data_IF_951097551115
#
_entry.id   IF_951097551115
#
_cell.length_a   1.000
_cell.length_b   1.000
_cell.length_c   1.000
_cell.angle_alpha   90.00
_cell.angle_beta   90.00
_cell.angle_gamma   90.00
#
_symmetry.space_group_name_H-M   'P 1'
#
loop_
_entity.id
_entity.type
_entity.pdbx_description
1 polymer ?
#
# COMPACT_ATOMS: atom_id res chain seq x y z
N UNK A 1 -19.67 -10.00 -45.37
CA UNK A 1 -18.90 -9.61 -44.24
C UNK A 1 -19.51 -7.90 -44.35
N UNK A 2 -19.64 -7.69 -42.41
CA UNK A 2 -19.62 -6.61 -42.21
C UNK A 2 -18.50 -5.78 -42.20
N UNK A 3 -19.14 -4.36 -43.04
CA UNK A 3 -17.62 -3.12 -43.35
C UNK A 3 -17.02 -3.12 -41.79
N UNK A 4 -15.73 -3.18 -42.24
CA UNK A 4 -15.04 -2.98 -40.70
C UNK A 4 -14.85 -1.45 -40.11
N UNK A 5 -15.15 -0.81 -39.10
CA UNK A 5 -15.56 0.55 -38.54
C UNK A 5 -14.26 0.96 -38.09
N UNK A 6 -13.95 2.07 -39.40
CA UNK A 6 -12.92 3.30 -39.27
C UNK A 6 -12.85 3.63 -37.94
N UNK A 7 -11.52 4.30 -37.40
CA UNK A 7 -11.52 5.26 -36.43
C UNK A 7 -12.00 6.74 -36.89
N UNK A 8 -12.75 7.30 -36.16
CA UNK A 8 -13.16 8.69 -36.52
C UNK A 8 -12.61 9.85 -36.06
N UNK A 9 -11.58 9.45 -35.19
CA UNK A 9 -10.70 10.16 -34.69
C UNK A 9 -9.23 10.42 -35.85
N UNK A 10 -8.74 12.34 -35.65
CA UNK A 10 -8.11 12.90 -36.81
C UNK A 10 -6.72 12.25 -36.90
N UNK A 11 -6.51 12.05 -37.81
CA UNK A 11 -5.02 11.56 -37.89
C UNK A 11 -5.13 9.65 -37.52
N UNK A 12 -6.06 9.09 -36.95
CA UNK A 12 -6.11 7.21 -36.63
C UNK A 12 -6.44 7.23 -37.78
N UNK A 13 -5.63 5.89 -38.79
CA UNK A 13 -5.60 5.05 -39.64
C UNK A 13 -6.34 3.67 -39.16
N UNK A 14 -6.56 3.59 -37.83
CA UNK A 14 -7.10 1.83 -37.67
C UNK A 14 -8.34 1.76 -37.92
N UNK A 15 -8.35 0.49 -38.55
CA UNK A 15 -9.26 -0.34 -39.24
C UNK A 15 -9.36 0.13 -40.85
N UNK A 16 -8.54 0.94 -41.45
CA UNK A 16 -8.39 1.17 -42.76
C UNK A 16 -7.99 0.11 -43.72
N UNK A 17 -8.08 0.04 -45.14
CA UNK A 17 -7.99 -0.77 -45.71
C UNK A 17 -6.65 -1.20 -46.08
N UNK A 18 -5.83 -0.49 -45.25
CA UNK A 18 -3.95 -0.76 -45.22
C UNK A 18 -3.87 -1.21 -43.74
N UNK A 19 -4.57 -1.72 -43.08
CA UNK A 19 -3.63 -2.05 -41.53
C UNK A 19 -4.02 -3.77 -41.59
N UNK A 20 -3.03 -4.38 -41.43
CA UNK A 20 -2.56 -5.69 -40.79
C UNK A 20 -3.51 -6.60 -39.90
N UNK A 21 -3.77 -5.75 -39.05
CA UNK A 21 -4.57 -5.77 -37.78
C UNK A 21 -5.76 -5.18 -37.63
N UNK A 22 -6.67 -6.10 -37.08
CA UNK A 22 -7.90 -5.80 -36.03
C UNK A 22 -8.04 -4.69 -35.03
N UNK A 23 -8.23 -3.71 -34.92
CA UNK A 23 -8.57 -2.85 -34.04
C UNK A 23 -9.75 -2.78 -33.02
N UNK A 24 -10.12 -3.15 -31.99
CA UNK A 24 -11.65 -3.07 -31.26
C UNK A 24 -11.46 -1.49 -31.20
N UNK A 25 -12.96 -1.45 -31.66
CA UNK A 25 -13.60 -0.13 -31.68
C UNK A 25 -15.02 0.34 -30.55
N UNK A 26 -14.94 1.44 -30.39
CA UNK A 26 -16.10 1.75 -29.44
C UNK A 26 -17.12 2.49 -29.86
N UNK A 27 -18.58 2.40 -29.96
CA UNK A 27 -19.19 3.36 -30.42
C UNK A 27 -19.76 4.40 -28.98
N UNK A 28 -20.09 5.64 -29.76
CA UNK A 28 -20.40 7.02 -28.86
C UNK A 28 -21.47 6.46 -27.63
N UNK A 29 -21.75 6.93 -27.11
CA UNK A 29 -22.05 6.29 -25.50
C UNK A 29 -24.08 6.74 -26.34
N UNK A 30 -24.86 6.77 -25.82
CA UNK A 30 -26.79 6.57 -26.00
C UNK A 30 -27.10 8.11 -24.95
N UNK A 31 -26.04 8.30 -23.74
CA UNK A 31 -26.08 8.97 -23.05
C UNK A 31 -25.67 10.25 -23.79
N UNK A 32 -26.93 11.72 -24.21
CA UNK A 32 -26.23 13.07 -24.28
C UNK A 32 -25.07 13.58 -24.01
N UNK A 33 -24.69 13.34 -22.70
CA UNK A 33 -23.85 14.36 -21.82
C UNK A 33 -22.35 13.88 -22.42
N UNK A 34 -22.60 12.07 -21.95
CA UNK A 34 -20.62 11.77 -22.76
C UNK A 34 -20.75 11.78 -24.05
N UNK A 35 -21.54 11.64 -24.46
CA UNK A 35 -21.85 11.78 -26.47
C UNK A 35 -20.86 13.21 -26.89
N UNK A 36 -21.59 14.39 -26.18
CA UNK A 36 -21.16 15.66 -26.17
C UNK A 36 -19.71 15.70 -25.63
N UNK A 37 -19.18 15.08 -24.35
CA UNK A 37 -18.09 14.70 -23.77
C UNK A 37 -16.82 14.11 -24.63
N UNK A 38 -17.12 12.82 -25.41
CA UNK A 38 -16.42 12.58 -26.90
C UNK A 38 -16.29 13.30 -27.78
N UNK A 39 -16.93 13.56 -28.20
CA UNK A 39 -17.53 15.12 -29.25
C UNK A 39 -16.26 15.60 -29.18
N UNK A 40 -16.09 16.51 -28.34
CA UNK A 40 -15.53 17.73 -27.62
C UNK A 40 -14.06 17.07 -27.33
N UNK A 41 -13.68 16.40 -26.71
CA UNK A 41 -12.09 15.50 -26.57
C UNK A 41 -11.57 15.11 -28.38
N UNK A 42 -12.72 14.82 -29.36
CA UNK A 42 -12.03 14.20 -30.52
C UNK A 42 -11.04 16.06 -30.74
N UNK A 43 -11.58 16.81 -30.24
CA UNK A 43 -11.35 18.05 -31.05
C UNK A 43 -11.18 18.68 -32.61
N UNK A 44 -12.48 18.41 -33.18
CA UNK A 44 -12.30 18.48 -34.78
C UNK A 44 -13.58 19.33 -34.81
N UNK A 45 -13.50 20.45 -35.35
CA UNK A 45 -14.41 21.54 -36.09
C UNK A 45 -15.54 20.76 -36.34
N UNK A 46 -16.76 21.53 -35.88
CA UNK A 46 -18.50 21.11 -36.62
C UNK A 46 -18.13 19.50 -36.81
N UNK A 47 -17.42 18.54 -35.79
CA UNK A 47 -17.91 17.19 -35.73
C UNK A 47 -19.17 16.77 -35.39
N UNK A 48 -19.71 16.21 -35.89
CA UNK A 48 -21.05 15.35 -35.66
C UNK A 48 -21.07 13.99 -35.79
N UNK A 49 -21.09 12.90 -35.14
CA UNK A 49 -20.74 11.70 -34.86
C UNK A 49 -21.83 11.01 -35.17
N UNK A 50 -21.94 10.23 -36.65
CA UNK A 50 -22.96 9.54 -37.70
C UNK A 50 -22.71 8.38 -36.55
N UNK A 51 -24.09 7.30 -36.96
CA UNK A 51 -24.53 6.35 -36.09
C UNK A 51 -23.56 5.01 -35.98
N UNK A 52 -22.62 5.09 -37.20
CA UNK A 52 -22.09 4.31 -37.35
C UNK A 52 -20.28 4.83 -37.29
N UNK A 53 -20.33 5.85 -36.62
CA UNK A 53 -18.58 6.49 -35.99
C UNK A 53 -18.14 5.49 -34.60
N UNK A 54 -17.11 5.49 -35.02
CA UNK A 54 -16.47 4.41 -33.46
C UNK A 54 -15.12 5.10 -33.56
N UNK A 55 -14.95 5.27 -32.17
CA UNK A 55 -13.03 5.32 -31.78
C UNK A 55 -12.81 3.89 -31.34
N UNK A 56 -11.35 4.04 -31.98
CA UNK A 56 -10.77 2.35 -31.80
C UNK A 56 -9.83 2.57 -30.13
N UNK A 57 -9.68 1.92 -29.99
CA UNK A 57 -9.17 1.14 -28.41
C UNK A 57 -7.91 2.02 -28.18
N UNK A 58 -7.14 2.53 -29.34
CA UNK A 58 -5.93 3.26 -28.62
C UNK A 58 -5.92 4.35 -28.12
N UNK A 59 -7.28 5.35 -28.61
CA UNK A 59 -7.31 6.56 -27.79
C UNK A 59 -7.96 6.36 -26.33
N UNK A 60 -8.11 5.01 -25.45
CA UNK A 60 -8.61 5.09 -24.25
C UNK A 60 -7.40 4.83 -23.10
N UNK A 61 -7.19 5.13 -22.52
CA UNK A 61 -6.36 4.35 -21.16
C UNK A 61 -6.76 3.10 -20.84
N UNK A 62 -5.35 2.44 -20.30
CA UNK A 62 -6.46 0.60 -19.79
C UNK A 62 -7.10 1.09 -18.96
N UNK A 63 -6.92 2.00 -17.81
CA UNK A 63 -7.95 1.75 -16.62
C UNK A 63 -9.31 1.76 -17.39
N UNK A 64 -9.96 2.53 -18.52
CA UNK A 64 -11.08 2.71 -18.79
C UNK A 64 -11.93 1.13 -19.99
N UNK A 65 -10.59 0.27 -19.53
CA UNK A 65 -11.00 -1.03 -20.88
C UNK A 65 -11.39 -2.13 -19.70
N UNK A 66 -12.67 -2.77 -19.61
CA UNK A 66 -12.86 -4.21 -18.98
C UNK A 66 -12.72 -4.77 -20.23
N UNK A 67 -11.71 -5.80 -20.21
CA UNK A 67 -11.32 -7.25 -20.73
C UNK A 67 -11.98 -8.09 -19.94
N UNK A 68 -12.47 -8.19 -19.17
CA UNK A 68 -13.17 -9.65 -18.69
C UNK A 68 -13.87 -8.87 -17.21
N UNK A 69 -15.12 -9.98 -17.59
CA UNK A 69 -16.18 -9.98 -16.28
C UNK A 69 -16.44 -10.58 -15.25
N UNK A 70 -16.48 -10.13 -14.01
CA UNK A 70 -15.50 -10.39 -12.76
C UNK A 70 -17.08 -10.52 -11.86
N UNK A 71 -17.63 -11.74 -11.32
CA UNK A 71 -19.08 -12.08 -10.51
C UNK A 71 -18.52 -12.70 -9.35
N UNK A 72 -19.01 -12.07 -7.94
CA UNK A 72 -18.23 -12.67 -6.52
C UNK A 72 -19.78 -13.80 -6.40
N UNK A 73 -19.10 -15.24 -6.28
CA UNK A 73 -20.36 -16.56 -6.11
C UNK A 73 -21.12 -16.17 -4.42
N UNK A 74 -21.99 -16.97 -4.19
CA UNK A 74 -22.46 -16.88 -3.04
C UNK A 74 -21.16 -17.35 -1.91
N UNK A 75 -20.21 -18.13 -2.25
CA UNK A 75 -19.29 -18.94 -1.57
C UNK A 75 -17.92 -18.49 -1.30
N UNK A 76 -18.24 -17.11 -1.84
CA UNK A 76 -17.40 -15.96 -1.72
C UNK A 76 -16.07 -15.79 -2.82
N UNK A 77 -16.34 -16.92 -3.65
CA UNK A 77 -15.02 -17.41 -4.83
C UNK A 77 -15.52 -16.46 -5.82
N UNK A 78 -14.47 -15.66 -6.29
CA UNK A 78 -14.62 -15.01 -7.66
C UNK A 78 -14.19 -16.34 -8.94
N UNK A 79 -15.53 -15.45 -9.93
CA UNK A 79 -15.37 -15.93 -11.05
C UNK A 79 -15.01 -14.94 -11.98
N UNK A 80 -13.74 -14.94 -13.21
CA UNK A 80 -13.41 -14.14 -13.78
C UNK A 80 -13.24 -14.89 -14.93
N UNK A 81 -14.01 -14.06 -16.33
CA UNK A 81 -14.35 -14.80 -17.25
C UNK A 81 -13.82 -13.31 -18.46
N UNK A 82 -12.49 -14.35 -19.00
CA UNK A 82 -12.27 -13.12 -20.29
C UNK A 82 -13.30 -12.69 -21.58
N UNK A 83 -13.36 -11.02 -21.54
CA UNK A 83 -14.63 -11.17 -23.26
C UNK A 83 -13.78 -11.49 -24.19
N UNK A 84 -14.29 -11.91 -24.84
CA UNK A 84 -14.29 -11.89 -26.64
C UNK A 84 -14.61 -10.91 -27.17
N UNK A 85 -15.39 -9.59 -26.35
CA UNK A 85 -15.42 -8.29 -26.77
C UNK A 85 -15.25 -7.56 -25.62
N UNK A 86 -14.58 -6.46 -25.61
CA UNK A 86 -13.59 -5.79 -24.44
C UNK A 86 -14.67 -4.40 -24.60
N UNK A 87 -15.49 -3.75 -23.54
CA UNK A 87 -16.13 -3.02 -23.23
C UNK A 87 -15.14 -1.57 -22.89
N UNK A 88 -15.78 -0.64 -22.57
CA UNK A 88 -15.67 0.68 -21.54
C UNK A 88 -16.31 0.90 -20.19
N UNK A 89 -15.54 1.05 -19.29
CA UNK A 89 -16.00 1.82 -18.03
C UNK A 89 -17.15 2.98 -18.18
N UNK A 90 -18.33 3.12 -17.45
CA UNK A 90 -19.29 4.14 -17.60
C UNK A 90 -19.30 5.38 -17.62
N UNK A 91 -17.87 5.69 -17.34
CA UNK A 91 -17.22 7.22 -17.36
C UNK A 91 -16.35 6.77 -18.44
N UNK A 92 -15.92 5.85 -19.05
CA UNK A 92 -14.28 5.91 -19.90
C UNK A 92 -14.77 7.28 -21.12
N UNK A 93 -13.48 7.45 -21.28
CA UNK A 93 -13.52 8.36 -22.08
C UNK A 93 -11.98 8.36 -23.37
N UNK A 94 -11.63 9.28 -24.30
CA UNK A 94 -10.68 8.88 -25.09
C UNK A 94 -10.59 10.12 -24.47
N UNK A 95 -8.71 10.23 -24.51
CA UNK A 95 -7.88 11.57 -23.49
C UNK A 95 -6.62 10.95 -24.30
N UNK A 96 -5.96 9.73 -25.19
CA UNK A 96 -4.59 9.54 -26.09
C UNK A 96 -4.95 9.65 -27.62
N UNK A 97 -4.11 10.96 -27.73
CA UNK A 97 -4.05 11.22 -29.19
C UNK A 97 -2.82 11.47 -29.85
N UNK A 98 -2.00 10.16 -30.24
CA UNK A 98 -0.86 9.90 -30.97
C UNK A 98 -0.54 11.27 -32.39
N UNK A 99 -1.47 11.52 -32.67
CA UNK A 99 -1.40 12.27 -33.77
C UNK A 99 -1.97 13.63 -33.77
N UNK A 100 -1.84 13.56 -32.73
CA UNK A 100 -2.26 15.00 -32.36
C UNK A 100 -1.04 16.23 -31.12
N UNK A 101 -1.35 17.08 -31.48
CA UNK A 101 -0.86 18.18 -30.42
C UNK A 101 -0.73 17.80 -29.05
N UNK A 102 0.27 17.27 -27.99
CA UNK A 102 0.75 16.99 -27.00
C UNK A 102 -0.34 17.75 -25.88
N UNK A 103 -0.57 18.61 -25.67
CA UNK A 103 -1.71 19.04 -25.07
C UNK A 103 -2.75 18.30 -24.90
N UNK A 104 -3.48 18.02 -26.14
CA UNK A 104 -4.73 17.23 -26.32
C UNK A 104 -4.67 15.76 -25.70
N UNK A 105 -3.27 15.40 -25.80
CA UNK A 105 -3.35 13.76 -25.08
C UNK A 105 -2.73 14.08 -23.63
N UNK A 106 -3.20 12.66 -22.74
CA UNK A 106 -2.89 13.15 -21.49
C UNK A 106 -3.63 11.87 -20.97
N UNK A 107 -2.64 10.68 -20.13
CA UNK A 107 -3.09 10.06 -19.92
C UNK A 107 -3.96 10.10 -18.34
N UNK A 108 -5.38 9.85 -18.14
CA UNK A 108 -5.86 10.03 -16.90
C UNK A 108 -5.16 9.99 -15.77
N UNK A 109 -5.45 10.76 -14.68
CA UNK A 109 -4.82 10.33 -13.64
C UNK A 109 -5.78 9.14 -12.77
N UNK A 110 -4.90 8.20 -12.22
CA UNK A 110 -5.27 6.83 -11.26
C UNK A 110 -6.54 7.72 -10.52
N UNK A 111 -7.40 6.85 -10.18
CA UNK A 111 -8.82 7.71 -9.28
C UNK A 111 -8.20 7.15 -8.03
N UNK A 112 -8.72 8.53 -7.59
CA UNK A 112 -8.04 8.13 -5.88
C UNK A 112 -8.74 7.29 -5.48
N UNK A 113 -7.80 6.59 -4.50
CA UNK A 113 -8.81 5.56 -3.44
C UNK A 113 -9.59 5.61 -2.65
N UNK A 114 -10.76 5.47 -2.48
CA UNK A 114 -11.70 5.78 -1.26
C UNK A 114 -10.98 5.81 0.16
N UNK A 115 -12.30 6.43 0.71
CA UNK A 115 -11.90 6.82 2.18
C UNK A 115 -11.53 5.21 3.05
N UNK A 116 -12.33 4.36 2.74
CA UNK A 116 -12.09 2.98 3.37
C UNK A 116 -10.95 2.11 3.00
N UNK A 117 -10.85 2.41 1.35
CA UNK A 117 -9.13 1.63 1.30
C UNK A 117 -8.22 2.69 1.98
N UNK A 118 -8.06 3.67 1.89
CA UNK A 118 -7.48 4.20 2.62
C UNK A 118 -6.92 4.09 4.24
N UNK A 119 -8.43 4.11 4.95
CA UNK A 119 -8.12 3.59 6.53
C UNK A 119 -7.50 2.10 6.62
N UNK A 120 -8.10 0.79 6.01
CA UNK A 120 -7.77 -0.07 5.80
C UNK A 120 -6.01 -0.31 5.33
N UNK A 121 -5.47 0.53 4.45
CA UNK A 121 -4.28 0.54 4.29
C UNK A 121 -3.41 1.41 5.25
N UNK A 122 -4.13 2.26 6.04
CA UNK A 122 -3.14 2.60 7.29
C UNK A 122 -3.21 1.51 8.12
N UNK A 123 -4.25 1.27 8.64
CA UNK A 123 -4.33 -0.10 9.41
C UNK A 123 -3.17 -0.94 9.39
N UNK A 124 -3.20 -1.23 8.41
CA UNK A 124 -2.42 -2.36 8.05
C UNK A 124 -0.99 -2.14 8.40
N UNK A 125 -0.31 -1.30 7.96
CA UNK A 125 0.95 -0.25 7.91
C UNK A 125 1.16 -0.28 9.63
N UNK A 126 0.15 -0.18 10.52
CA UNK A 126 0.22 0.22 11.72
C UNK A 126 0.58 -0.84 12.56
N UNK A 127 -0.17 -2.16 12.28
CA UNK A 127 0.02 -3.64 12.23
C UNK A 127 0.60 -4.06 12.11
N UNK A 128 1.40 -3.74 10.87
CA UNK A 128 3.22 -4.34 10.62
C UNK A 128 3.87 -4.10 11.20
N UNK A 129 4.02 -2.58 11.35
CA UNK A 129 4.68 -1.49 12.31
C UNK A 129 4.73 -2.04 13.78
N UNK A 130 3.28 -2.13 14.11
CA UNK A 130 3.74 -3.02 15.97
C UNK A 130 4.29 -4.17 15.83
N UNK A 131 3.88 -5.37 15.05
CA UNK A 131 4.69 -6.37 15.11
C UNK A 131 6.03 -6.25 14.56
N UNK A 132 6.33 -5.62 13.93
CA UNK A 132 7.94 -5.24 13.89
C UNK A 132 8.73 -4.55 15.21
N UNK A 133 8.07 -3.74 15.59
CA UNK A 133 8.16 -3.28 17.49
C UNK A 133 8.14 -4.23 18.09
N UNK A 134 7.53 -4.98 18.29
CA UNK A 134 7.03 -6.04 19.17
C UNK A 134 8.40 -7.48 18.67
N UNK A 135 9.01 -7.54 18.07
CA UNK A 135 10.07 -8.51 17.53
C UNK A 135 11.07 -7.97 18.03
N UNK A 136 11.15 -6.53 17.81
CA UNK A 136 12.44 -5.82 18.22
C UNK A 136 12.92 -5.78 19.52
N UNK A 137 11.79 -5.34 20.35
CA UNK A 137 11.83 -5.37 21.83
C UNK A 137 11.70 -6.22 22.79
N UNK A 138 11.20 -7.78 21.99
CA UNK A 138 11.25 -8.98 22.87
C UNK A 138 12.30 -9.03 23.39
N UNK A 139 12.35 -9.68 24.31
CA UNK A 139 14.20 -10.67 25.09
C UNK A 139 13.56 -11.74 25.08
N UNK A 140 13.91 -12.84 23.78
CA UNK A 140 13.29 -13.94 23.95
C UNK A 140 14.68 -15.17 24.40
N UNK A 141 15.72 -14.55 24.90
CA UNK A 141 17.12 -15.29 25.67
C UNK A 141 17.82 -14.32 26.01
N UNK A 142 18.77 -15.10 27.26
CA UNK A 142 19.49 -14.24 28.11
C UNK A 142 20.75 -14.27 27.08
N UNK A 143 21.05 -14.77 26.07
CA UNK A 143 22.49 -14.53 25.40
C UNK A 143 21.88 -13.28 24.37
N UNK A 144 20.33 -13.31 23.88
CA UNK A 144 20.04 -12.35 22.99
C UNK A 144 20.41 -11.08 23.95
N UNK A 145 19.63 -11.21 25.14
CA UNK A 145 19.92 -10.14 26.38
C UNK A 145 21.17 -9.84 26.79
N UNK A 146 22.28 -10.64 26.88
CA UNK A 146 23.50 -9.86 26.90
C UNK A 146 24.25 -9.09 26.10
N UNK A 147 24.13 -9.01 24.69
CA UNK A 147 24.07 -8.38 23.00
C UNK A 147 23.60 -7.39 23.10
N UNK A 148 22.55 -7.22 23.98
CA UNK A 148 21.39 -5.60 23.71
C UNK A 148 21.63 -4.71 24.83
N UNK A 149 21.53 -5.31 26.02
CA UNK A 149 21.22 -4.83 27.16
C UNK A 149 22.38 -3.20 27.33
N UNK A 150 23.31 -3.54 26.61
CA UNK A 150 24.44 -2.39 27.29
C UNK A 150 24.01 -1.50 26.70
N UNK A 151 23.59 -1.40 25.17
CA UNK A 151 23.17 -0.16 24.23
C UNK A 151 21.82 0.56 24.87
N UNK A 152 21.03 -0.20 25.94
CA UNK A 152 20.13 0.25 26.45
C UNK A 152 20.30 0.68 27.65
N UNK A 153 21.39 0.52 28.41
CA UNK A 153 21.68 0.89 29.81
C UNK A 153 22.06 3.00 29.61
N UNK A 154 21.51 3.74 30.56
CA UNK A 154 22.19 4.83 29.90
C UNK A 154 23.24 5.29 31.25
N UNK A 155 23.70 6.55 30.37
CA UNK A 155 24.70 6.89 31.14
C UNK A 155 24.78 7.39 32.93
N UNK A 156 26.23 6.77 33.41
CA UNK A 156 25.82 6.10 34.71
C UNK A 156 25.91 4.76 35.72
N UNK A 157 24.64 3.90 34.45
CA UNK A 157 24.75 2.56 35.19
C UNK A 157 26.12 1.81 34.57
N UNK A 158 26.52 1.25 36.16
CA UNK A 158 27.86 0.44 35.57
C UNK A 158 27.02 -1.20 36.06
N UNK A 159 27.58 -2.36 35.25
CA UNK A 159 27.57 -3.55 34.88
C UNK A 159 28.34 -4.19 35.14
N UNK A 160 28.10 -6.07 35.70
CA UNK A 160 28.92 -6.91 35.21
C UNK A 160 27.93 -8.30 34.80
N UNK A 161 28.83 -8.62 33.96
CA UNK A 161 28.55 -9.70 33.35
C UNK A 161 29.16 -11.12 33.44
N UNK A 162 28.02 -12.13 33.72
CA UNK A 162 28.57 -13.29 34.65
C UNK A 162 27.71 -14.63 33.49
N UNK A 163 27.74 -15.56 33.34
CA UNK A 163 27.47 -16.52 32.48
C UNK A 163 25.55 -16.97 33.49
N UNK A 164 25.70 -16.88 34.36
CA UNK A 164 24.14 -16.84 35.10
C UNK A 164 23.35 -16.29 35.57
N UNK A 165 24.31 -14.62 35.60
CA UNK A 165 23.46 -13.37 35.96
C UNK A 165 23.93 -12.17 34.98
N UNK A 166 24.01 -10.87 34.74
CA UNK A 166 24.07 -9.78 34.45
C UNK A 166 23.80 -8.91 36.08
N UNK A 167 24.32 -8.30 36.44
CA UNK A 167 24.47 -7.21 37.57
C UNK A 167 23.89 -5.94 37.12
N UNK A 168 23.45 -5.08 37.21
CA UNK A 168 23.52 -3.42 36.66
C UNK A 168 23.60 -2.92 37.86
N UNK A 169 23.83 -1.53 38.42
CA UNK A 169 23.96 -0.76 39.34
C UNK A 169 24.25 0.72 39.03
N UNK A 170 23.82 1.30 40.18
CA UNK A 170 23.81 2.83 39.75
C UNK A 170 24.52 3.10 41.67
N UNK A 171 25.83 4.27 41.23
CA UNK A 171 26.52 4.49 42.49
C UNK A 171 26.31 5.90 42.83
N UNK A 172 25.39 6.24 43.49
CA UNK A 172 25.76 7.69 44.77
C UNK A 172 26.94 8.16 44.70
N UNK A 173 27.88 9.16 44.23
CA UNK A 173 29.06 9.44 45.00
C UNK A 173 28.87 11.04 45.40
N UNK A 174 27.74 11.39 45.71
CA UNK A 174 27.77 12.75 46.30
C UNK A 174 28.44 12.71 47.68
N UNK A 175 28.39 11.31 48.54
CA UNK A 175 28.71 11.40 49.41
C UNK A 175 29.53 10.21 50.07
N UNK A 176 29.23 9.33 51.02
CA UNK A 176 30.56 7.83 51.23
C UNK A 176 29.47 7.32 50.18
N UNK A 177 30.05 6.58 49.01
CA UNK A 177 29.93 6.07 47.80
C UNK A 177 28.91 4.72 47.95
N UNK A 178 27.51 4.76 47.64
CA UNK A 178 26.95 3.96 47.85
C UNK A 178 25.84 3.19 47.02
N UNK A 179 25.56 1.81 46.44
CA UNK A 179 24.77 1.96 45.39
C UNK A 179 23.07 1.53 45.78
N UNK A 180 22.77 2.91 45.14
CA UNK A 180 21.55 3.49 45.50
C UNK A 180 20.49 2.48 45.17
N UNK A 181 20.70 1.92 43.43
CA UNK A 181 20.17 1.02 43.05
C UNK A 181 21.03 -0.30 42.06
N UNK A 182 20.64 -1.06 42.26
CA UNK A 182 20.60 -2.75 41.51
C UNK A 182 19.77 -3.08 41.26
N UNK A 183 19.97 -3.98 39.94
CA UNK A 183 19.23 -5.20 39.27
C UNK A 183 20.25 -6.18 39.03
N UNK A 184 19.71 -7.30 39.23
CA UNK A 184 20.07 -8.67 39.01
C UNK A 184 19.11 -9.64 38.28
N UNK A 185 19.73 -9.62 36.85
CA UNK A 185 18.79 -10.13 35.92
C UNK A 185 19.56 -11.79 36.05
N UNK A 186 18.82 -12.82 35.94
CA UNK A 186 19.16 -14.26 35.79
C UNK A 186 19.14 -14.55 34.52
N UNK A 187 19.22 -16.16 34.10
CA UNK A 187 19.49 -16.92 33.30
C UNK A 187 18.65 -16.89 32.26
N UNK A 188 17.18 -17.00 33.27
CA UNK A 188 16.27 -17.43 33.10
C UNK A 188 15.20 -16.16 32.65
N UNK A 189 15.70 -14.72 32.81
CA UNK A 189 15.20 -13.48 32.52
C UNK A 189 14.78 -13.14 34.04
N UNK A 190 14.44 -13.59 35.23
CA UNK A 190 13.47 -13.03 36.36
C UNK A 190 14.67 -12.20 36.67
N UNK A 191 14.22 -10.95 37.59
CA UNK A 191 14.90 -9.98 37.65
C UNK A 191 14.55 -9.91 39.21
N UNK A 192 15.33 -9.32 40.08
CA UNK A 192 15.47 -9.01 40.99
C UNK A 192 16.43 -7.37 40.98
N UNK A 193 15.51 -6.71 42.33
CA UNK A 193 15.86 -4.89 41.92
C UNK A 193 15.73 -4.56 43.69
N UNK A 194 16.82 -3.83 44.09
CA UNK A 194 17.05 -3.65 45.09
C UNK A 194 17.46 -1.73 45.39
N UNK A 195 16.75 -0.76 46.23
CA UNK A 195 16.93 0.46 46.29
C UNK A 195 17.11 0.47 47.41
N UNK A 196 18.80 1.42 48.02
CA UNK A 196 19.41 1.62 49.48
C UNK A 196 19.43 0.22 50.15
N UNK A 197 20.07 -0.71 49.44
CA UNK A 197 20.15 -2.26 49.61
C UNK A 197 18.62 -3.02 49.99
N UNK A 198 17.71 -2.03 49.93
CA UNK A 198 16.26 -3.16 50.27
C UNK A 198 15.67 -3.82 48.90
N UNK A 199 15.45 -4.79 48.71
CA UNK A 199 14.84 -6.03 47.84
C UNK A 199 13.52 -5.10 47.90
N UNK A 200 12.86 -4.96 46.04
CA UNK A 200 11.35 -4.76 46.46
C UNK A 200 10.75 -5.59 45.88
N UNK A 201 9.73 -5.83 46.11
CA UNK A 201 8.80 -6.78 46.08
C UNK A 201 8.49 -6.68 44.11
N UNK A 202 8.11 -7.65 43.88
CA UNK A 202 8.17 -8.10 42.43
C UNK A 202 6.91 -7.41 41.52
N UNK A 203 6.00 -6.90 42.97
CA UNK A 203 4.57 -6.61 42.53
C UNK A 203 4.59 -5.27 41.81
N UNK A 204 6.41 -4.63 42.40
CA UNK A 204 6.40 -3.02 42.04
C UNK A 204 6.50 -3.14 41.06
N UNK A 205 7.47 -3.59 39.97
CA UNK A 205 7.74 -3.94 38.40
C UNK A 205 6.79 -4.55 37.67
N UNK A 206 6.34 -5.82 38.54
CA UNK A 206 5.60 -6.25 37.10
C UNK A 206 5.04 -5.82 35.66
N UNK A 207 4.67 -4.54 36.26
CA UNK A 207 3.97 -3.97 35.09
C UNK A 207 5.19 -3.69 33.44
N UNK A 208 6.48 -3.57 34.44
CA UNK A 208 7.98 -3.84 33.36
C UNK A 208 8.24 -5.37 33.00
N UNK A 209 7.82 -6.31 33.52
CA UNK A 209 8.13 -7.70 33.18
C UNK A 209 7.05 -8.51 32.31
N UNK A 210 5.74 -7.98 31.92
CA UNK A 210 5.04 -8.35 31.02
C UNK A 210 3.94 -9.41 32.22
N UNK A 211 3.10 -10.09 31.62
CA UNK A 211 2.65 -10.98 31.97
C UNK A 211 3.49 -12.44 31.95
N UNK A 212 3.97 -13.21 32.69
CA UNK A 212 4.80 -14.25 32.77
C UNK A 212 4.10 -15.55 32.22
#
# INVERSE_FOLDING_TARGET
>A
MGKERKCCVPGCNSNYNNTDNYVSSFTFPKDATRKNQWVKSINRADFIPSLTAVVCIKHFSSQFIIKEDRVVRDDGSELVVPRKIWKLTNDGYQSIFPNQPFYLSHDPSTSRKSPSERKTALNLRDEQKFAEWCTNDTVNSFEIFQETYAKKLGDGWLNIRTDNFILCYWIDINQCPSILVSMKIYKDLTVEIWHDSVLLKTKSYHFILGEQ
#
